data_IF_162309697236
#
_entry.id   IF_162309697236
#
_cell.length_a   1.000
_cell.length_b   1.000
_cell.length_c   1.000
_cell.angle_alpha   90.00
_cell.angle_beta   90.00
_cell.angle_gamma   90.00
#
_symmetry.space_group_name_H-M   'P 1'
#
loop_
_entity.id
_entity.type
_entity.pdbx_description
1 polymer ?
#
# COMPACT_ATOMS: atom_id res chain seq x y z
N UNK A 1 54.27 -43.09 34.96
CA UNK A 1 52.79 -42.63 35.31
C UNK A 1 52.29 -41.18 34.00
N UNK A 2 53.06 -40.90 33.23
CA UNK A 2 52.39 -40.12 32.65
C UNK A 2 51.48 -40.96 30.81
N UNK A 3 52.08 -42.27 30.65
CA UNK A 3 51.51 -43.12 29.87
C UNK A 3 50.26 -44.02 30.50
N UNK A 4 50.18 -43.90 32.05
CA UNK A 4 49.02 -44.46 32.16
C UNK A 4 47.52 -43.35 32.10
N UNK A 5 47.77 -42.25 32.79
CA UNK A 5 46.75 -41.07 32.49
C UNK A 5 46.31 -41.08 31.01
N UNK A 6 47.31 -41.32 29.81
CA UNK A 6 46.73 -41.24 28.71
C UNK A 6 45.75 -42.21 28.48
N UNK A 7 45.95 -43.21 28.66
CA UNK A 7 45.24 -44.70 28.77
C UNK A 7 43.86 -44.23 28.93
N UNK A 8 43.58 -44.00 30.56
CA UNK A 8 42.32 -43.48 30.81
C UNK A 8 41.65 -42.37 30.59
N UNK A 9 42.42 -41.43 29.87
CA UNK A 9 41.83 -40.19 28.93
C UNK A 9 40.99 -41.09 27.83
N UNK A 10 41.76 -41.95 27.02
CA UNK A 10 41.41 -42.24 26.00
C UNK A 10 40.21 -43.46 26.24
N UNK A 11 40.27 -44.05 27.32
CA UNK A 11 39.12 -44.85 27.58
C UNK A 11 37.56 -44.30 28.46
N UNK A 12 38.00 -43.14 28.68
CA UNK A 12 36.89 -42.10 29.03
C UNK A 12 36.19 -41.54 28.00
N UNK A 13 36.91 -41.03 27.07
CA UNK A 13 36.66 -40.32 26.14
C UNK A 13 35.95 -41.75 24.99
N UNK A 14 36.33 -42.83 25.19
CA UNK A 14 35.73 -43.98 24.33
C UNK A 14 34.33 -43.95 24.75
N UNK A 15 34.28 -44.40 26.20
CA UNK A 15 33.07 -44.87 26.58
C UNK A 15 31.86 -43.69 26.56
N UNK A 16 32.47 -42.31 26.40
CA UNK A 16 31.12 -41.28 26.18
C UNK A 16 30.59 -41.61 24.90
N UNK A 17 31.76 -41.70 23.57
CA UNK A 17 31.30 -41.79 22.42
C UNK A 17 30.78 -43.36 22.07
N UNK A 18 30.52 -44.00 22.77
CA UNK A 18 29.66 -45.32 22.67
C UNK A 18 28.78 -45.22 23.25
N UNK A 19 28.43 -44.49 24.73
CA UNK A 19 27.17 -44.11 25.16
C UNK A 19 26.27 -43.62 24.08
N UNK A 20 26.45 -42.25 23.27
CA UNK A 20 26.15 -41.59 22.13
C UNK A 20 25.47 -42.48 21.43
N UNK A 21 26.34 -43.30 20.92
CA UNK A 21 25.85 -43.94 19.68
C UNK A 21 25.25 -44.74 20.05
N UNK A 22 25.17 -46.11 21.50
CA UNK A 22 24.21 -46.93 21.70
C UNK A 22 22.17 -45.95 22.02
N UNK A 23 22.40 -44.43 22.03
CA UNK A 23 21.47 -43.88 22.14
C UNK A 23 20.46 -43.39 21.02
N UNK A 24 21.56 -43.35 19.98
CA UNK A 24 20.68 -43.17 18.38
C UNK A 24 19.94 -44.65 18.17
N UNK A 25 20.24 -45.83 18.64
CA UNK A 25 19.92 -46.82 18.19
C UNK A 25 18.40 -47.17 19.38
N UNK A 26 18.48 -46.34 20.25
CA UNK A 26 17.57 -46.46 21.47
C UNK A 26 16.51 -45.10 20.40
N UNK A 27 16.91 -44.44 20.53
CA UNK A 27 16.16 -43.41 19.49
C UNK A 27 15.55 -43.57 18.26
N UNK A 28 16.40 -44.75 17.53
CA UNK A 28 15.32 -44.99 16.38
C UNK A 28 14.10 -46.61 16.89
N UNK A 29 15.00 -47.48 17.44
CA UNK A 29 13.62 -47.63 18.37
C UNK A 29 12.36 -47.11 19.23
N UNK A 30 12.26 -46.10 19.96
CA UNK A 30 11.67 -44.95 19.98
C UNK A 30 10.53 -44.48 18.79
N UNK A 31 11.34 -44.19 18.26
CA UNK A 31 10.81 -43.71 16.66
C UNK A 31 10.06 -44.77 15.87
N UNK A 32 10.34 -46.07 15.69
CA UNK A 32 9.32 -46.81 15.12
C UNK A 32 8.42 -47.84 16.11
N UNK A 33 8.15 -47.21 17.25
CA UNK A 33 7.29 -47.43 18.10
C UNK A 33 6.40 -46.39 18.32
N UNK A 34 6.42 -45.20 17.58
CA UNK A 34 5.42 -43.86 17.41
C UNK A 34 5.83 -43.18 19.15
N UNK A 35 7.12 -43.46 19.39
CA UNK A 35 7.47 -42.42 20.91
C UNK A 35 8.07 -41.09 20.34
N UNK A 36 7.52 -40.31 19.68
CA UNK A 36 8.60 -38.70 19.24
C UNK A 36 8.78 -38.42 20.43
N UNK A 37 8.11 -38.04 21.29
CA UNK A 37 8.31 -37.49 22.72
C UNK A 37 9.58 -37.81 23.27
N UNK A 38 9.51 -38.98 23.56
CA UNK A 38 10.61 -39.64 24.57
C UNK A 38 11.78 -39.88 23.57
N UNK A 39 11.87 -39.96 22.07
CA UNK A 39 12.63 -40.09 21.32
C UNK A 39 13.16 -38.34 21.06
N UNK A 40 12.83 -37.60 21.09
CA UNK A 40 13.36 -36.17 21.42
C UNK A 40 14.08 -35.65 22.41
N UNK A 41 13.49 -36.37 23.89
CA UNK A 41 13.71 -35.92 25.29
C UNK A 41 15.35 -37.22 25.40
N UNK A 42 15.66 -37.43 24.99
CA UNK A 42 16.63 -38.64 24.79
C UNK A 42 17.75 -38.07 23.56
N UNK A 43 17.45 -37.72 22.50
CA UNK A 43 18.00 -37.04 21.60
C UNK A 43 18.81 -35.27 22.10
N UNK A 44 17.88 -34.89 22.88
CA UNK A 44 17.94 -33.60 23.09
C UNK A 44 19.19 -33.96 24.71
N UNK A 45 19.39 -34.68 25.22
CA UNK A 45 20.46 -35.18 26.27
C UNK A 45 21.24 -35.57 25.53
N UNK A 46 21.40 -36.59 24.96
CA UNK A 46 22.48 -36.72 23.73
C UNK A 46 23.05 -35.82 23.23
N UNK A 47 22.16 -34.41 22.66
CA UNK A 47 23.21 -33.06 21.92
C UNK A 47 23.67 -32.33 22.56
N UNK A 48 23.34 -32.87 24.52
CA UNK A 48 23.59 -31.58 25.22
C UNK A 48 25.71 -31.79 25.69
N UNK A 49 26.15 -32.75 25.29
CA UNK A 49 27.70 -32.70 25.56
C UNK A 49 28.34 -33.91 24.27
N UNK A 50 27.90 -33.40 22.99
CA UNK A 50 28.54 -34.09 22.06
C UNK A 50 29.81 -34.53 21.73
N UNK A 51 30.48 -35.72 21.92
CA UNK A 51 31.77 -36.29 21.77
C UNK A 51 32.02 -37.48 20.88
N UNK A 52 31.18 -37.66 19.96
CA UNK A 52 30.98 -38.26 18.82
C UNK A 52 31.45 -37.69 17.44
N UNK A 53 31.83 -38.63 16.41
CA UNK A 53 31.80 -38.30 15.40
C UNK A 53 30.62 -37.68 14.20
N UNK A 54 29.81 -38.75 14.87
CA UNK A 54 28.75 -38.80 13.78
C UNK A 54 27.64 -37.35 14.37
N UNK A 55 28.19 -36.66 14.40
CA UNK A 55 27.40 -35.05 14.79
C UNK A 55 26.52 -34.75 14.21
N UNK A 56 26.70 -34.58 12.33
CA UNK A 56 26.23 -34.89 11.72
C UNK A 56 24.86 -35.61 11.44
N UNK A 57 24.80 -36.25 11.73
CA UNK A 57 23.64 -37.78 11.52
C UNK A 57 22.81 -37.03 12.57
N UNK A 58 23.55 -37.45 13.77
CA UNK A 58 22.74 -36.55 14.98
C UNK A 58 21.67 -35.70 14.98
N UNK A 59 22.26 -34.62 14.45
CA UNK A 59 21.52 -33.18 14.44
C UNK A 59 20.09 -33.43 12.95
N UNK A 60 20.92 -34.09 12.13
CA UNK A 60 19.48 -34.48 11.17
C UNK A 60 18.43 -35.50 11.57
N UNK A 61 18.96 -36.36 12.12
CA UNK A 61 17.85 -36.86 12.90
C UNK A 61 16.94 -36.60 13.91
N UNK A 62 17.33 -35.20 15.23
CA UNK A 62 17.00 -34.60 15.80
C UNK A 62 16.16 -33.58 15.00
N UNK A 63 16.24 -33.00 13.79
CA UNK A 63 15.39 -32.62 12.96
C UNK A 63 14.22 -33.09 12.32
N UNK A 64 14.21 -34.59 12.02
CA UNK A 64 13.49 -35.33 11.82
C UNK A 64 12.44 -35.95 12.70
N UNK A 65 12.95 -36.04 13.85
CA UNK A 65 11.97 -35.94 14.95
C UNK A 65 11.40 -34.61 15.34
N UNK A 66 11.71 -33.57 15.32
CA UNK A 66 10.54 -32.17 14.78
C UNK A 66 9.80 -32.26 14.23
N UNK A 67 10.11 -32.83 12.98
CA UNK A 67 9.24 -32.83 11.72
C UNK A 67 8.01 -33.67 12.18
N UNK A 68 8.02 -34.35 12.89
CA UNK A 68 7.46 -36.05 13.36
C UNK A 68 6.30 -35.45 14.98
N UNK A 69 6.99 -34.68 15.34
CA UNK A 69 5.67 -33.55 16.25
C UNK A 69 5.39 -32.37 15.33
N UNK A 70 6.38 -31.80 14.68
CA UNK A 70 5.43 -30.93 13.64
C UNK A 70 3.71 -31.41 13.31
N UNK A 71 3.96 -32.64 12.99
CA UNK A 71 2.98 -33.77 11.87
C UNK A 71 1.92 -34.17 12.85
N UNK A 72 2.45 -34.62 14.24
CA UNK A 72 1.47 -34.84 15.09
C UNK A 72 0.70 -34.10 16.01
N UNK A 73 1.45 -32.37 16.27
CA UNK A 73 0.54 -31.00 16.06
C UNK A 73 -0.09 -30.76 15.39
N UNK A 74 0.13 -30.78 13.79
CA UNK A 74 -0.89 -30.73 12.50
C UNK A 74 -1.76 -31.33 12.53
N UNK A 75 -2.31 -32.67 13.01
CA UNK A 75 -3.66 -33.33 12.80
C UNK A 75 -4.11 -33.42 13.55
N UNK A 76 -3.84 -32.48 15.16
CA UNK A 76 -4.54 -32.22 15.79
C UNK A 76 -6.03 -30.69 15.24
N UNK A 77 -5.79 -30.25 14.34
CA UNK A 77 -6.50 -28.76 13.49
C UNK A 77 -7.91 -29.52 12.89
N UNK A 78 -7.10 -30.73 12.27
CA UNK A 78 -8.54 -31.79 11.50
C UNK A 78 -9.11 -32.84 12.74
N UNK A 79 -9.05 -32.76 13.48
CA UNK A 79 -9.55 -34.23 14.58
C UNK A 79 -10.35 -33.40 15.72
N UNK A 80 -10.50 -31.79 15.57
CA UNK A 80 -11.51 -30.88 17.02
C UNK A 80 -10.38 -31.13 18.26
N UNK A 81 -9.38 -31.74 18.17
CA UNK A 81 -8.72 -31.71 19.60
C UNK A 81 -7.75 -30.20 19.55
N UNK A 82 -7.73 -29.57 20.92
CA UNK A 82 -6.52 -28.56 21.22
C UNK A 82 -5.30 -28.80 20.42
N UNK A 83 -4.99 -27.49 19.49
CA UNK A 83 -3.84 -27.25 18.88
C UNK A 83 -3.15 -26.43 19.23
N UNK A 84 -1.73 -27.00 19.91
CA UNK A 84 -1.25 -25.94 20.53
C UNK A 84 -0.08 -24.78 19.08
N UNK A 85 -0.23 -23.90 19.06
CA UNK A 85 0.34 -22.93 18.22
C UNK A 85 1.78 -22.60 18.12
N UNK A 86 2.10 -22.72 19.71
CA UNK A 86 3.67 -22.18 20.53
C UNK A 86 4.26 -23.70 19.81
N UNK A 87 3.67 -24.77 20.28
CA UNK A 87 4.40 -25.95 20.09
C UNK A 87 4.40 -26.09 18.57
N UNK A 88 3.24 -26.05 17.71
CA UNK A 88 3.82 -25.84 16.06
C UNK A 88 5.07 -25.20 15.82
N UNK A 89 4.86 -23.82 16.19
CA UNK A 89 6.12 -22.85 15.60
C UNK A 89 7.33 -23.40 15.95
N UNK A 90 7.11 -23.63 17.34
CA UNK A 90 8.66 -24.44 18.13
C UNK A 90 9.17 -25.56 17.08
N UNK A 91 8.60 -26.59 16.79
CA UNK A 91 9.00 -27.57 15.90
C UNK A 91 9.18 -27.28 14.66
N UNK A 92 9.02 -25.84 13.83
CA UNK A 92 9.71 -25.99 12.51
C UNK A 92 10.75 -24.81 13.01
N UNK A 93 10.79 -24.10 14.27
CA UNK A 93 12.40 -23.41 14.22
C UNK A 93 13.43 -24.75 14.44
N UNK A 94 12.65 -25.24 15.54
CA UNK A 94 13.72 -26.90 16.04
C UNK A 94 14.00 -26.98 14.66
N UNK A 95 13.40 -27.56 14.02
CA UNK A 95 14.01 -28.66 12.85
C UNK A 95 14.83 -27.88 11.65
N UNK A 96 14.39 -26.35 11.48
CA UNK A 96 15.20 -25.33 10.37
C UNK A 96 16.34 -25.65 11.12
N UNK A 97 16.89 -24.92 12.62
CA UNK A 97 18.20 -25.13 13.12
C UNK A 97 18.54 -26.16 13.09
N UNK A 98 18.04 -27.55 13.36
CA UNK A 98 18.80 -28.79 13.94
C UNK A 98 19.62 -29.33 11.56
N UNK A 99 18.60 -28.97 11.38
CA UNK A 99 19.11 -29.40 9.89
C UNK A 99 20.07 -28.11 9.28
N UNK A 100 20.32 -26.93 9.63
CA UNK A 100 21.33 -25.89 9.52
C UNK A 100 22.15 -26.12 10.33
N UNK A 101 22.50 -26.82 11.59
CA UNK A 101 23.32 -27.52 12.61
C UNK A 101 24.33 -28.66 11.76
N UNK A 102 23.34 -29.47 11.27
CA UNK A 102 23.54 -30.73 10.54
C UNK A 102 24.61 -30.67 9.51
N UNK A 103 24.35 -29.43 8.45
CA UNK A 103 25.48 -28.76 7.19
C UNK A 103 26.60 -28.27 8.06
N UNK A 104 26.32 -27.06 8.84
CA UNK A 104 27.12 -26.26 9.24
C UNK A 104 28.32 -27.06 10.19
N UNK A 105 28.27 -28.30 10.48
CA UNK A 105 29.05 -28.81 11.39
C UNK A 105 30.37 -29.69 10.02
N UNK A 106 29.51 -29.66 8.73
CA UNK A 106 30.41 -30.17 8.08
C UNK A 106 31.57 -28.82 7.32
N UNK A 107 30.50 -27.75 7.17
CA UNK A 107 32.05 -26.63 6.80
C UNK A 107 32.25 -25.78 7.93
N UNK A 108 32.19 -26.22 9.22
CA UNK A 108 33.00 -25.67 10.18
C UNK A 108 33.73 -26.17 10.44
N UNK A 109 34.95 -25.99 10.35
CA UNK A 109 36.60 -26.25 11.31
C UNK A 109 36.70 -26.73 12.57
N UNK A 110 37.28 -27.81 12.92
CA UNK A 110 37.01 -27.88 14.19
C UNK A 110 38.57 -27.16 14.62
N UNK A 111 38.66 -27.27 16.02
CA UNK A 111 39.73 -26.40 17.14
C UNK A 111 41.54 -26.82 16.42
N UNK A 112 41.12 -28.00 15.34
CA UNK A 112 42.59 -27.58 14.61
C UNK A 112 42.95 -27.51 12.86
N UNK A 113 41.79 -26.47 12.71
CA UNK A 113 41.58 -26.16 11.59
C UNK A 113 41.31 -26.73 10.51
N UNK A 114 40.78 -27.90 10.56
CA UNK A 114 40.31 -29.44 10.12
C UNK A 114 38.81 -29.35 9.67
N UNK A 115 38.30 -29.73 8.46
CA UNK A 115 36.92 -29.36 8.30
C UNK A 115 36.54 -31.26 8.59
N UNK A 116 35.30 -31.45 9.29
CA UNK A 116 34.60 -32.84 9.74
C UNK A 116 34.22 -33.03 8.27
N UNK A 117 34.42 -35.09 8.40
CA UNK A 117 34.28 -35.62 7.26
C UNK A 117 32.28 -35.69 7.29
N UNK A 118 32.03 -34.98 5.35
CA UNK A 118 30.96 -34.95 5.10
C UNK A 118 30.06 -36.32 4.99
N UNK A 119 29.40 -37.03 5.29
CA UNK A 119 28.21 -37.93 4.87
C UNK A 119 27.33 -37.29 3.73
N UNK A 120 27.67 -37.90 2.54
CA UNK A 120 26.84 -37.12 1.17
C UNK A 120 25.81 -37.30 1.58
N UNK A 121 25.05 -38.38 1.89
CA UNK A 121 23.57 -38.99 2.05
C UNK A 121 22.61 -38.48 3.15
N UNK A 122 23.28 -37.91 3.87
CA UNK A 122 23.34 -36.80 5.42
C UNK A 122 22.88 -35.55 4.67
N UNK A 123 23.89 -35.32 4.22
CA UNK A 123 23.90 -33.90 3.65
C UNK A 123 22.35 -33.81 2.61
N UNK A 124 22.68 -34.49 1.63
CA UNK A 124 21.31 -34.78 0.56
C UNK A 124 19.93 -34.38 1.65
N UNK A 125 19.62 -35.21 2.62
CA UNK A 125 18.61 -35.49 2.93
C UNK A 125 18.35 -33.98 3.79
N UNK A 126 19.46 -33.78 4.63
CA UNK A 126 19.65 -32.01 5.38
C UNK A 126 18.74 -31.01 4.30
N UNK A 127 19.45 -31.36 2.92
CA UNK A 127 18.89 -30.29 1.94
C UNK A 127 17.97 -30.31 1.48
N UNK A 128 16.93 -31.76 1.02
CA UNK A 128 15.84 -32.39 0.80
C UNK A 128 14.72 -32.16 2.11
N UNK A 129 15.40 -31.83 3.15
CA UNK A 129 14.04 -31.65 4.49
C UNK A 129 13.44 -30.25 4.47
N UNK A 130 14.75 -29.72 4.73
CA UNK A 130 14.86 -27.99 4.56
C UNK A 130 14.14 -27.16 3.38
N UNK A 131 14.43 -27.97 2.09
CA UNK A 131 13.41 -27.79 0.90
C UNK A 131 12.00 -28.13 1.43
N UNK A 132 11.68 -29.05 1.84
CA UNK A 132 10.19 -30.12 2.06
C UNK A 132 9.70 -28.76 3.27
N UNK A 133 10.49 -27.96 3.93
CA UNK A 133 9.55 -27.49 4.91
C UNK A 133 10.01 -25.68 4.56
N UNK A 134 10.21 -25.25 3.45
CA UNK A 134 10.75 -23.72 3.38
C UNK A 134 9.70 -22.68 3.35
N UNK A 135 8.35 -23.51 2.94
CA UNK A 135 7.10 -22.80 3.58
C UNK A 135 6.57 -22.69 4.56
N UNK A 136 7.08 -23.25 5.75
CA UNK A 136 6.41 -23.35 6.95
C UNK A 136 6.44 -22.84 7.87
N UNK A 137 7.89 -21.46 7.54
CA UNK A 137 7.45 -20.44 8.38
C UNK A 137 6.61 -19.64 8.02
N UNK A 138 6.18 -19.42 7.02
CA UNK A 138 4.63 -18.57 6.44
C UNK A 138 3.62 -18.88 7.22
N UNK A 139 3.28 -20.24 7.12
CA UNK A 139 2.11 -21.20 8.21
C UNK A 139 2.35 -20.54 9.54
N UNK A 140 3.23 -20.26 10.11
CA UNK A 140 3.35 -20.02 11.33
C UNK A 140 3.05 -18.47 11.75
N UNK A 141 3.89 -17.69 10.69
CA UNK A 141 3.58 -15.90 10.09
C UNK A 141 1.95 -15.93 10.48
N UNK A 142 0.87 -17.43 9.69
CA UNK A 142 -0.57 -17.12 9.38
C UNK A 142 -1.37 -16.92 10.71
N UNK A 143 -0.87 -18.05 11.52
CA UNK A 143 -1.15 -18.79 13.09
C UNK A 143 -0.92 -17.80 14.09
N UNK A 144 -0.29 -16.78 13.75
CA UNK A 144 0.14 -16.25 14.93
C UNK A 144 -0.73 -14.78 14.63
N UNK A 145 -0.88 -14.13 13.33
CA UNK A 145 -2.04 -13.56 12.82
C UNK A 145 -3.47 -13.71 13.44
N UNK A 146 -4.02 -14.86 13.43
CA UNK A 146 -4.69 -15.70 13.80
C UNK A 146 -5.33 -15.35 15.24
N UNK A 147 -4.56 -15.39 15.87
CA UNK A 147 -4.01 -15.09 17.50
C UNK A 147 -3.69 -13.61 17.61
N UNK A 148 -3.53 -12.69 17.09
CA UNK A 148 -3.53 -10.85 17.07
C UNK A 148 -2.16 -10.83 17.18
N UNK A 149 -0.86 -11.48 17.39
CA UNK A 149 0.29 -11.47 17.24
C UNK A 149 0.97 -10.71 16.30
N UNK A 150 0.68 -9.73 15.63
CA UNK A 150 1.36 -9.42 14.04
C UNK A 150 3.14 -9.12 14.42
N UNK A 151 3.32 -8.65 15.87
CA UNK A 151 4.93 -8.97 15.85
C UNK A 151 5.46 -10.08 15.74
N UNK A 152 4.95 -11.17 16.01
CA UNK A 152 5.33 -12.45 15.71
C UNK A 152 5.08 -12.90 14.52
N UNK A 153 3.83 -12.49 13.95
CA UNK A 153 3.60 -13.05 12.46
C UNK A 153 4.99 -11.96 11.37
N UNK A 154 5.33 -10.84 11.58
CA UNK A 154 5.75 -10.35 11.24
C UNK A 154 7.63 -11.03 10.74
N UNK A 155 7.81 -11.43 12.30
CA UNK A 155 9.23 -12.23 12.58
C UNK A 155 9.28 -13.33 11.39
N UNK A 156 8.00 -14.07 11.41
CA UNK A 156 7.99 -15.61 10.72
C UNK A 156 7.96 -14.86 9.06
N UNK A 157 7.03 -14.08 8.42
CA UNK A 157 7.18 -13.62 7.15
C UNK A 157 8.75 -12.96 6.85
N UNK A 158 9.52 -12.76 7.77
CA UNK A 158 10.85 -12.43 7.36
C UNK A 158 11.53 -13.91 7.27
N UNK A 159 11.20 -14.71 8.58
CA UNK A 159 11.78 -15.95 8.20
C UNK A 159 11.76 -16.52 6.91
N UNK A 160 10.92 -17.01 6.21
CA UNK A 160 10.15 -17.67 5.07
C UNK A 160 10.82 -16.79 4.07
N UNK A 161 11.06 -15.35 4.02
CA UNK A 161 11.97 -14.72 2.87
C UNK A 161 13.29 -15.00 3.16
N UNK A 162 13.74 -15.06 4.36
CA UNK A 162 15.26 -15.34 4.45
C UNK A 162 15.41 -16.78 4.12
N UNK A 163 14.44 -18.19 4.15
CA UNK A 163 14.90 -19.18 3.71
C UNK A 163 15.82 -19.43 2.89
N UNK A 164 15.92 -19.01 1.67
CA UNK A 164 16.50 -19.19 0.33
C UNK A 164 18.26 -19.02 1.24
N UNK A 165 18.32 -18.35 2.20
CA UNK A 165 19.86 -17.74 2.49
C UNK A 165 20.20 -18.82 3.54
N UNK A 166 19.53 -20.22 3.53
CA UNK A 166 20.09 -20.84 4.64
C UNK A 166 21.79 -21.54 4.28
N UNK A 167 22.56 -21.56 4.92
CA UNK A 167 23.99 -22.11 4.37
C UNK A 167 23.78 -23.12 3.53
N UNK A 168 23.43 -24.27 4.29
CA UNK A 168 23.05 -25.30 3.41
C UNK A 168 22.66 -25.52 2.02
N UNK A 169 21.93 -24.59 1.52
CA UNK A 169 21.96 -24.34 -0.01
C UNK A 169 23.27 -23.36 -0.89
N UNK A 170 23.68 -24.51 -2.03
CA UNK A 170 24.30 -23.40 -2.79
C UNK A 170 23.83 -22.67 -2.88
N UNK A 171 24.66 -21.63 -4.07
CA UNK A 171 24.13 -20.28 -4.52
C UNK A 171 23.37 -20.73 -6.30
N UNK A 172 23.33 -21.76 -6.17
CA UNK A 172 22.62 -22.67 -8.04
C UNK A 172 21.21 -22.80 -7.55
N UNK A 173 21.06 -23.54 -5.77
CA UNK A 173 20.29 -23.83 -4.89
C UNK A 173 19.09 -22.76 -4.67
N UNK A 174 19.73 -21.78 -4.03
CA UNK A 174 19.22 -20.49 -3.72
C UNK A 174 18.74 -19.74 -5.08
N UNK A 175 18.89 -19.44 -5.99
CA UNK A 175 18.22 -19.11 -7.12
C UNK A 175 17.11 -19.67 -7.52
N UNK A 176 17.33 -21.04 -7.60
CA UNK A 176 16.30 -22.01 -7.94
C UNK A 176 15.20 -21.71 -7.08
N UNK A 177 15.34 -21.55 -5.76
CA UNK A 177 14.45 -21.70 -4.75
C UNK A 177 13.80 -19.98 -5.05
N UNK A 178 13.99 -19.17 -4.97
CA UNK A 178 13.82 -17.62 -5.47
C UNK A 178 13.31 -17.51 -6.46
N UNK A 179 13.40 -18.48 -7.68
CA UNK A 179 12.54 -18.68 -9.08
C UNK A 179 11.17 -19.35 -8.31
N UNK A 180 11.38 -20.99 -7.77
CA UNK A 180 10.13 -21.35 -7.58
C UNK A 180 9.40 -20.56 -6.96
N UNK A 181 9.52 -20.08 -5.88
CA UNK A 181 8.62 -19.52 -5.07
C UNK A 181 8.14 -17.44 -5.79
N UNK A 182 9.37 -17.51 -6.16
CA UNK A 182 8.77 -15.83 -6.79
C UNK A 182 7.79 -14.67 -6.64
N UNK A 183 6.51 -15.83 -6.85
CA UNK A 183 4.99 -15.53 -6.46
C UNK A 183 4.75 -15.08 -5.61
N UNK A 184 4.74 -15.99 -4.57
CA UNK A 184 4.74 -16.41 -2.93
C UNK A 184 5.84 -15.34 -2.02
N UNK A 185 6.72 -15.38 -2.75
CA UNK A 185 7.70 -14.37 -2.21
C UNK A 185 7.25 -12.80 -1.84
N UNK A 186 6.35 -12.47 -3.24
CA UNK A 186 6.28 -11.05 -3.87
C UNK A 186 4.64 -10.99 -3.08
N UNK A 187 3.76 -11.51 -2.77
CA UNK A 187 2.73 -11.90 -1.92
C UNK A 187 3.25 -11.87 -0.38
N UNK A 188 4.00 -12.14 0.17
CA UNK A 188 4.69 -12.18 1.28
C UNK A 188 5.41 -10.89 1.53
N UNK A 189 5.68 -10.03 0.93
CA UNK A 189 6.60 -9.03 0.82
C UNK A 189 5.24 -7.67 0.98
N UNK A 190 4.40 -7.98 -0.04
CA UNK A 190 3.05 -6.88 0.16
C UNK A 190 2.40 -7.11 1.56
N UNK A 191 2.38 -8.63 1.76
CA UNK A 191 1.55 -8.89 3.20
C UNK A 191 2.35 -8.40 4.84
N UNK A 192 3.62 -8.41 4.41
CA UNK A 192 4.77 -7.60 5.95
C UNK A 192 4.30 -5.98 5.59
N UNK A 193 4.32 -5.35 4.02
CA UNK A 193 4.52 -4.24 4.25
C UNK A 193 2.95 -3.34 4.71
N UNK A 194 1.84 -4.26 3.99
CA UNK A 194 0.64 -3.80 4.67
C UNK A 194 1.10 -4.11 6.48
N UNK A 195 1.25 -5.24 7.15
CA UNK A 195 1.02 -4.88 8.50
C UNK A 195 1.71 -3.95 8.88
N UNK A 196 3.09 -3.47 8.28
CA UNK A 196 4.11 -2.40 8.88
C UNK A 196 3.04 -1.33 8.75
N UNK A 197 2.57 -0.80 7.80
CA UNK A 197 1.60 -0.39 7.74
C UNK A 197 0.45 0.09 8.47
N UNK A 198 -0.09 -0.68 8.79
CA UNK A 198 -1.54 -0.87 10.24
C UNK A 198 -0.84 -0.46 11.35
N UNK A 199 0.65 -0.92 11.74
CA UNK A 199 1.50 -0.27 12.95
C UNK A 199 1.75 0.66 12.94
N UNK A 200 1.58 1.79 11.31
CA UNK A 200 2.48 3.10 11.45
C UNK A 200 3.88 2.82 11.60
N UNK A 201 4.27 2.02 11.17
CA UNK A 201 6.12 1.44 10.78
C UNK A 201 6.30 2.38 10.34
N UNK A 202 6.83 3.02 9.81
CA UNK A 202 7.06 3.69 8.34
C UNK A 202 8.59 3.15 8.04
N UNK A 203 9.38 3.47 8.77
CA UNK A 203 10.81 2.57 8.75
C UNK A 203 10.78 1.67 8.39
N UNK A 204 9.89 0.30 8.53
CA UNK A 204 10.15 -0.79 8.42
C UNK A 204 8.92 -0.88 6.61
N UNK A 205 7.82 -0.26 7.08
CA UNK A 205 7.22 -0.43 5.80
C UNK A 205 7.78 -0.08 4.63
N UNK A 206 8.46 1.19 4.41
CA UNK A 206 8.94 1.75 2.88
C UNK A 206 9.80 0.55 2.66
N UNK A 207 10.47 0.43 2.96
CA UNK A 207 11.94 -0.89 2.74
C UNK A 207 11.37 -2.14 1.98
N UNK A 208 10.11 -2.74 2.61
CA UNK A 208 9.44 -3.57 1.99
C UNK A 208 8.58 -3.27 1.06
N UNK A 209 7.77 -1.92 0.87
CA UNK A 209 7.16 -1.48 -0.11
C UNK A 209 7.96 -1.33 -1.56
N UNK A 210 9.41 -0.77 -1.19
CA UNK A 210 10.45 -0.77 -2.55
C UNK A 210 11.19 -1.91 -2.71
N UNK A 211 11.06 -3.52 -2.04
CA UNK A 211 11.14 -4.77 -2.62
C UNK A 211 9.69 -5.15 -3.36
N UNK A 212 8.58 -4.96 -2.94
CA UNK A 212 7.46 -5.54 -3.48
C UNK A 212 7.24 -4.59 -5.05
N UNK A 213 7.41 -3.13 -5.42
CA UNK A 213 7.15 -2.19 -6.36
C UNK A 213 8.07 -3.01 -7.16
N UNK A 214 9.19 -3.67 -7.22
CA UNK A 214 9.97 -4.77 -8.27
C UNK A 214 9.23 -5.44 -8.93
N UNK A 215 7.90 -5.28 -8.58
CA UNK A 215 6.43 -6.43 -9.31
C UNK A 215 5.61 -6.01 -9.60
N UNK A 216 4.28 -6.13 -10.21
CA UNK A 216 3.17 -5.78 -10.50
C UNK A 216 1.90 -6.07 -9.40
N UNK A 217 2.60 -7.15 -8.85
CA UNK A 217 1.88 -7.02 -8.02
C UNK A 217 0.75 -6.14 -6.66
N UNK A 218 -0.32 -5.81 -6.78
CA UNK A 218 -0.68 -4.63 -5.66
C UNK A 218 -0.56 -3.30 -5.79
N UNK A 219 0.37 -3.14 -7.14
CA UNK A 219 1.23 -2.11 -7.24
C UNK A 219 0.99 -0.43 -6.94
N UNK A 220 -0.52 -0.36 -7.56
CA UNK A 220 -1.15 1.03 -6.67
C UNK A 220 -1.25 0.93 -5.10
N UNK A 221 -1.44 -0.15 -4.62
CA UNK A 221 -1.65 0.24 -3.32
C UNK A 221 -0.24 0.10 -2.72
N UNK A 222 0.63 -0.77 -3.08
CA UNK A 222 2.11 -0.01 -2.55
C UNK A 222 2.37 1.50 -2.59
N UNK A 223 2.10 2.00 -3.99
CA UNK A 223 2.13 3.60 -4.08
C UNK A 223 1.33 4.22 -3.06
N UNK A 224 0.20 3.87 -2.65
CA UNK A 224 -0.88 4.16 -1.81
C UNK A 224 -0.10 4.55 -0.52
N UNK A 225 0.30 3.38 0.13
CA UNK A 225 1.14 3.04 1.08
C UNK A 225 2.53 3.84 1.25
N UNK A 226 3.02 4.15 0.32
CA UNK A 226 4.10 5.06 0.74
C UNK A 226 3.88 6.42 0.37
N UNK A 227 2.98 7.07 -0.35
CA UNK A 227 2.42 7.98 -0.12
C UNK A 227 1.92 8.49 1.17
N UNK A 228 1.39 7.57 1.70
CA UNK A 228 0.77 7.96 3.08
C UNK A 228 1.44 8.17 4.22
N UNK A 229 2.24 7.34 3.90
CA UNK A 229 3.88 7.68 5.23
C UNK A 229 4.50 8.80 4.93
N UNK A 230 4.71 8.80 3.75
CA UNK A 230 5.59 10.26 3.12
C UNK A 230 4.31 11.64 4.12
N UNK A 231 3.35 11.71 3.57
CA UNK A 231 2.11 12.63 3.94
C UNK A 231 2.30 12.54 5.43
N UNK A 232 2.17 11.54 6.58
CA UNK A 232 1.89 11.25 8.16
C UNK A 232 3.25 11.61 8.09
N UNK A 233 4.98 11.25 7.87
CA UNK A 233 5.94 12.15 8.32
C UNK A 233 6.17 13.55 7.76
N UNK A 234 5.15 14.43 7.39
CA UNK A 234 5.41 15.57 6.37
C UNK A 234 6.50 15.60 5.79
N UNK A 235 7.02 14.57 5.22
CA UNK A 235 7.78 14.84 4.15
C UNK A 235 7.21 15.30 3.04
N UNK A 236 7.56 16.58 1.95
CA UNK A 236 6.37 17.10 1.02
C UNK A 236 7.05 16.69 0.03
N UNK A 237 8.24 16.74 0.18
CA UNK A 237 9.30 16.54 -1.30
C UNK A 237 9.41 14.99 -1.66
N UNK A 238 9.56 14.12 -0.60
CA UNK A 238 9.11 12.59 -0.98
C UNK A 238 7.98 12.08 -1.33
N UNK A 239 6.94 12.73 -0.77
CA UNK A 239 5.49 12.42 -1.12
C UNK A 239 5.36 13.04 -2.20
N UNK A 240 6.03 14.52 -2.76
CA UNK A 240 5.58 14.33 -4.24
C UNK A 240 5.88 13.63 -5.08
N UNK A 241 7.13 13.49 -4.92
CA UNK A 241 7.95 12.21 -5.67
C UNK A 241 7.53 10.43 -6.14
N UNK A 242 7.07 10.37 -4.83
CA UNK A 242 5.86 8.91 -4.93
C UNK A 242 4.83 9.22 -5.57
N UNK A 243 4.31 10.33 -5.71
CA UNK A 243 3.07 10.71 -6.31
C UNK A 243 3.43 10.49 -7.92
N UNK A 244 4.46 11.22 -8.19
CA UNK A 244 5.30 11.30 -10.06
C UNK A 244 5.24 9.94 -10.24
N UNK A 245 6.33 9.20 -9.15
CA UNK A 245 5.91 8.47 -9.99
C UNK A 245 5.15 7.03 -10.01
N UNK A 246 4.44 7.21 -9.29
CA UNK A 246 3.05 6.30 -9.60
C UNK A 246 2.47 6.97 -10.77
N UNK A 247 2.42 7.95 -11.07
CA UNK A 247 1.75 8.36 -12.08
C UNK A 247 2.14 8.28 -13.57
N UNK A 248 3.66 7.89 -13.24
CA UNK A 248 4.33 7.56 -14.34
C UNK A 248 4.39 5.66 -14.54
N UNK A 249 4.63 5.56 -13.72
CA UNK A 249 4.69 3.35 -13.41
C UNK A 249 3.20 2.99 -13.42
N UNK A 250 2.15 3.41 -13.13
CA UNK A 250 0.85 3.31 -13.02
C UNK A 250 0.22 3.59 -14.53
N UNK A 251 1.13 4.25 -15.29
CA UNK A 251 0.42 5.59 -15.99
C UNK A 251 -1.23 6.20 -15.92
N UNK A 252 -1.11 6.67 -14.52
CA UNK A 252 -2.50 7.35 -14.43
C UNK A 252 -2.22 9.07 -13.53
N UNK A 253 -2.60 9.75 -14.32
CA UNK A 253 -1.95 11.02 -14.05
C UNK A 253 -3.01 11.74 -13.20
N UNK A 254 -3.60 10.82 -12.45
CA UNK A 254 -4.97 11.47 -11.15
C UNK A 254 -3.82 11.63 -9.92
N UNK A 255 -3.00 10.93 -9.98
CA UNK A 255 -2.17 11.27 -9.08
C UNK A 255 -1.41 12.29 -8.85
N UNK A 256 -1.42 12.99 -9.65
CA UNK A 256 -0.31 14.33 -9.98
C UNK A 256 -1.92 15.24 -8.86
N UNK A 257 -3.28 15.14 -9.46
CA UNK A 257 -4.42 15.85 -8.88
C UNK A 257 -3.91 16.26 -7.50
N UNK A 258 -3.24 15.76 -6.55
CA UNK A 258 -2.60 15.75 -5.10
C UNK A 258 -1.59 16.48 -4.98
N UNK A 259 -0.80 16.74 -5.81
CA UNK A 259 0.54 17.78 -6.27
C UNK A 259 0.09 18.76 -6.69
N UNK A 260 -0.89 19.14 -7.26
CA UNK A 260 -1.55 20.53 -8.14
C UNK A 260 -2.34 21.22 -6.98
N UNK A 261 -3.09 20.95 -6.15
CA UNK A 261 -3.81 20.61 -5.31
C UNK A 261 -2.96 21.27 -4.04
N UNK A 262 -2.22 20.62 -3.68
CA UNK A 262 -1.18 20.68 -2.36
C UNK A 262 -0.49 22.53 -3.24
N UNK A 263 0.41 22.28 -4.21
CA UNK A 263 1.12 23.88 -5.12
C UNK A 263 -0.08 24.62 -4.59
N UNK A 264 -1.34 24.78 -5.24
CA UNK A 264 -2.40 26.01 -4.86
C UNK A 264 -2.79 26.23 -3.54
N UNK A 265 -3.17 25.22 -2.83
CA UNK A 265 -3.12 25.65 -1.30
C UNK A 265 -1.96 26.27 -0.60
N UNK A 266 -0.88 25.90 -1.18
CA UNK A 266 0.76 26.44 -0.50
C UNK A 266 0.81 27.71 -0.95
N UNK A 267 -0.23 28.13 -2.01
CA UNK A 267 0.66 29.75 -2.89
C UNK A 267 1.86 29.09 -3.68
N UNK A 268 2.19 27.81 -4.06
CA UNK A 268 3.40 27.41 -4.93
C UNK A 268 3.15 27.75 -6.66
N UNK A 269 3.03 28.76 -7.15
CA UNK A 269 2.40 29.11 -7.95
C UNK A 269 3.36 28.74 -9.26
N UNK A 270 4.46 28.83 -9.22
CA UNK A 270 5.38 28.73 -10.33
C UNK A 270 5.06 27.20 -10.91
N UNK A 271 5.80 25.80 -9.18
CA UNK A 271 5.56 24.63 -9.44
C UNK A 271 3.91 24.20 -10.23
N UNK A 272 3.17 24.96 -9.53
CA UNK A 272 1.60 24.29 -10.05
C UNK A 272 1.56 24.26 -11.28
N UNK A 273 1.97 25.41 -12.43
CA UNK A 273 2.04 26.36 -13.81
C UNK A 273 2.95 25.10 -14.52
N UNK A 274 3.91 25.27 -13.73
CA UNK A 274 4.87 24.21 -14.08
C UNK A 274 4.36 22.20 -14.99
N UNK A 275 3.94 22.18 -13.89
CA UNK A 275 3.32 20.36 -13.16
C UNK A 275 2.09 20.68 -14.35
N UNK A 276 1.31 21.62 -14.51
CA UNK A 276 0.06 20.99 -15.34
C UNK A 276 0.37 21.20 -16.78
N UNK A 277 1.24 22.56 -16.99
CA UNK A 277 2.03 22.43 -18.38
C UNK A 277 2.79 21.07 -19.01
N UNK A 278 3.79 20.48 -18.14
CA UNK A 278 4.25 19.16 -18.41
C UNK A 278 3.02 18.57 -18.56
N UNK A 279 1.93 18.33 -17.47
CA UNK A 279 0.77 16.80 -17.60
C UNK A 279 0.27 16.63 -19.10
N UNK A 280 0.08 18.29 -19.42
CA UNK A 280 -0.86 19.18 -20.25
C UNK A 280 0.28 18.16 -21.98
N UNK A 281 1.41 18.53 -21.99
CA UNK A 281 2.21 18.11 -22.78
C UNK A 281 2.80 16.56 -23.23
N UNK A 282 3.02 16.24 -22.09
CA UNK A 282 2.61 14.60 -22.33
C UNK A 282 1.55 14.03 -22.19
N UNK A 283 0.21 14.50 -21.99
CA UNK A 283 -0.73 13.74 -21.92
C UNK A 283 -2.01 14.95 -22.77
N UNK A 284 -1.74 15.42 -24.01
CA UNK A 284 -2.70 16.55 -24.59
C UNK A 284 -3.61 15.62 -24.64
N UNK A 285 -4.51 14.30 -25.04
CA UNK A 285 -5.37 13.74 -25.39
C UNK A 285 -5.87 13.00 -23.44
N UNK A 286 -5.76 13.60 -22.35
CA UNK A 286 -6.45 13.29 -20.95
C UNK A 286 -7.27 14.62 -20.83
N UNK A 287 -8.31 14.65 -20.54
CA UNK A 287 -9.42 15.33 -20.39
C UNK A 287 -9.16 15.97 -18.98
N UNK A 288 -8.62 15.10 -17.73
CA UNK A 288 -8.22 15.79 -16.65
C UNK A 288 -6.92 16.72 -16.58
N UNK A 289 -5.60 16.34 -17.40
CA UNK A 289 -4.48 17.65 -17.75
C UNK A 289 -5.54 19.20 -18.13
N UNK A 290 -5.97 19.03 -18.98
CA UNK A 290 -6.73 20.37 -19.27
C UNK A 290 -7.64 20.86 -17.96
N UNK A 291 -8.44 20.22 -17.81
CA UNK A 291 -9.06 20.35 -16.20
C UNK A 291 -8.32 20.87 -15.23
N UNK A 292 -7.20 20.67 -14.70
CA UNK A 292 -5.94 20.91 -13.64
C UNK A 292 -5.70 22.29 -13.84
N UNK A 293 -5.26 22.24 -15.61
CA UNK A 293 -4.43 23.14 -16.02
C UNK A 293 -5.66 24.71 -15.64
N UNK A 294 -6.96 24.38 -16.56
CA UNK A 294 -8.28 25.54 -16.02
C UNK A 294 -8.27 25.85 -14.91
N UNK A 295 -8.12 24.57 -13.68
CA UNK A 295 -8.20 24.79 -12.36
C UNK A 295 -7.16 25.78 -11.70
N UNK A 296 -5.79 25.45 -12.21
CA UNK A 296 -4.68 26.57 -11.92
C UNK A 296 -4.37 28.19 -12.30
N UNK A 297 -5.01 28.22 -13.64
CA UNK A 297 -5.69 29.25 -14.22
C UNK A 297 -6.19 30.34 -13.47
N UNK A 298 -7.67 29.25 -12.91
CA UNK A 298 -8.93 29.92 -12.01
C UNK A 298 -8.24 30.35 -11.10
N UNK A 299 -7.47 29.58 -10.12
CA UNK A 299 -7.27 29.47 -8.75
C UNK A 299 -5.93 30.83 -8.48
N UNK A 300 -5.01 30.34 -9.03
CA UNK A 300 -3.77 31.18 -8.75
C UNK A 300 -4.00 32.77 -9.63
N UNK A 301 -4.50 33.03 -10.89
CA UNK A 301 -4.35 33.69 -11.66
C UNK A 301 -5.44 34.81 -11.69
N UNK A 302 -6.62 34.16 -11.57
CA UNK A 302 -7.75 34.49 -11.25
C UNK A 302 -8.41 35.12 -12.88
N UNK A 303 -8.05 34.42 -13.98
CA UNK A 303 -8.11 34.48 -15.11
C UNK A 303 -8.74 33.25 -15.86
N UNK A 304 -10.24 34.33 -15.51
CA UNK A 304 -11.55 33.04 -16.00
C UNK A 304 -11.48 33.10 -17.62
N UNK A 305 -10.95 33.75 -18.60
CA UNK A 305 -11.23 33.43 -20.21
C UNK A 305 -10.04 32.08 -20.26
N UNK A 306 -9.08 32.18 -19.80
CA UNK A 306 -7.81 31.42 -19.63
C UNK A 306 -8.14 29.77 -19.55
N UNK A 307 -9.21 29.94 -17.98
CA UNK A 307 -9.60 28.95 -17.73
C UNK A 307 -10.38 28.04 -18.24
N UNK A 308 -11.50 28.95 -18.36
CA UNK A 308 -12.54 28.37 -19.45
C UNK A 308 -12.24 27.69 -20.65
N UNK A 309 -11.35 28.28 -21.30
CA UNK A 309 -10.75 27.71 -22.48
C UNK A 309 -9.98 26.19 -22.54
N UNK A 310 -9.31 26.15 -21.31
CA UNK A 310 -8.76 24.65 -20.29
C UNK A 310 -9.97 24.04 -20.35
N UNK A 311 -10.75 24.33 -19.97
CA UNK A 311 -12.25 23.42 -19.13
C UNK A 311 -12.80 23.40 -20.25
N UNK A 312 -13.10 23.95 -21.44
CA UNK A 312 -13.48 23.89 -22.60
C UNK A 312 -12.69 22.36 -23.31
N UNK A 313 -11.74 22.01 -23.08
CA UNK A 313 -10.38 21.73 -23.89
C UNK A 313 -11.04 20.00 -23.38
N UNK A 314 -11.58 19.81 -21.76
CA UNK A 314 -11.40 18.97 -21.10
C UNK A 314 -12.57 18.63 -21.59
N UNK A 315 -13.72 18.87 -21.75
CA UNK A 315 -15.46 18.62 -22.14
C UNK A 315 -15.22 18.54 -23.64
N UNK A 316 -14.22 18.71 -24.45
CA UNK A 316 -14.11 18.46 -25.83
C UNK A 316 -13.30 16.83 -26.07
N UNK A 317 -13.15 16.87 -24.87
CA UNK A 317 -11.94 15.52 -24.60
C UNK A 317 -12.64 14.09 -24.21
N UNK A 318 -13.49 14.55 -22.79
CA UNK A 318 -14.18 13.94 -22.15
C UNK A 318 -15.79 14.80 -22.08
N UNK A 319 -16.89 14.55 -23.19
CA UNK A 319 -18.07 15.14 -22.73
C UNK A 319 -18.29 14.87 -21.81
N UNK A 320 -18.57 14.04 -20.31
CA UNK A 320 -19.10 13.70 -19.46
C UNK A 320 -17.98 14.07 -17.92
N UNK A 321 -17.48 14.89 -18.55
CA UNK A 321 -16.15 15.61 -17.48
C UNK A 321 -17.36 16.40 -16.79
N UNK A 322 -18.80 15.97 -15.79
CA UNK A 322 -18.88 17.03 -15.35
C UNK A 322 -19.15 18.34 -14.38
N UNK A 323 -17.21 17.92 -13.52
CA UNK A 323 -16.94 19.13 -12.97
C UNK A 323 -16.03 20.09 -13.53
N UNK A 324 -15.55 19.85 -14.93
CA UNK A 324 -15.03 20.65 -16.41
C UNK A 324 -16.37 21.66 -16.67
N UNK A 325 -17.27 21.24 -16.38
CA UNK A 325 -18.66 22.63 -17.05
C UNK A 325 -19.38 23.04 -15.63
N UNK A 326 -18.94 22.06 -14.95
CA UNK A 326 -19.35 23.07 -13.08
C UNK A 326 -18.80 24.55 -13.03
N UNK A 327 -17.12 24.39 -13.41
CA UNK A 327 -16.22 25.42 -14.00
C UNK A 327 -16.36 26.78 -14.88
N UNK A 328 -16.75 25.52 -15.80
CA UNK A 328 -17.20 27.14 -17.16
C UNK A 328 -18.00 28.02 -16.75
N UNK A 329 -19.28 27.17 -16.25
CA UNK A 329 -19.98 28.13 -15.25
C UNK A 329 -20.01 28.62 -14.23
N UNK A 330 -18.74 28.52 -13.26
CA UNK A 330 -18.38 29.22 -11.90
C UNK A 330 -17.63 30.26 -13.01
N UNK A 331 -16.59 30.16 -14.25
CA UNK A 331 -16.59 31.34 -14.63
C UNK A 331 -17.21 32.19 -15.09
N UNK A 332 -18.30 31.85 -15.98
CA UNK A 332 -19.12 32.70 -16.74
C UNK A 332 -19.36 33.30 -15.65
N UNK A 333 -20.11 32.92 -14.08
CA UNK A 333 -21.25 33.66 -13.21
C UNK A 333 -20.16 34.26 -12.88
N UNK A 334 -18.56 34.20 -12.42
CA UNK A 334 -17.64 35.39 -11.73
C UNK A 334 -17.76 36.42 -12.98
N UNK A 335 -17.72 36.40 -14.68
CA UNK A 335 -17.16 37.62 -15.20
C UNK A 335 -19.05 38.04 -14.83
N UNK A 336 -19.84 37.65 -15.26
CA UNK A 336 -21.44 38.39 -15.15
C UNK A 336 -21.41 39.38 -14.21
N UNK A 337 -21.31 38.92 -12.74
CA UNK A 337 -20.78 39.51 -11.29
C UNK A 337 -20.31 40.65 -11.50
N UNK A 338 -18.60 40.30 -12.06
CA UNK A 338 -17.34 41.54 -12.55
C UNK A 338 -17.83 42.55 -13.41
N UNK A 339 -18.84 42.32 -14.36
CA UNK A 339 -19.34 42.97 -15.32
C UNK A 339 -20.60 44.08 -14.53
N UNK A 340 -21.43 42.79 -13.84
CA UNK A 340 -22.16 43.78 -13.37
C UNK A 340 -21.72 44.87 -12.25
N UNK A 341 -20.74 44.58 -11.48
CA UNK A 341 -19.85 45.37 -10.91
C UNK A 341 -19.40 46.32 -10.94
N UNK A 342 -19.52 46.75 -12.38
CA UNK A 342 -18.14 47.52 -13.08
C UNK A 342 -19.02 49.11 -13.73
N UNK A 343 -17.95 49.79 -14.54
CA UNK A 343 -18.60 51.29 -14.45
C UNK A 343 -19.60 51.51 -15.98
N UNK A 344 -19.73 49.84 -16.49
CA UNK A 344 -20.41 49.61 -17.60
C UNK A 344 -22.03 49.92 -17.15
N UNK A 345 -22.26 50.05 -15.93
CA UNK A 345 -23.67 49.97 -15.21
C UNK A 345 -23.56 50.85 -13.98
N UNK A 346 -24.70 51.73 -14.35
CA UNK A 346 -24.85 52.76 -13.75
C UNK A 346 -26.17 52.26 -12.36
N UNK A 347 -26.71 51.65 -12.53
CA UNK A 347 -28.09 50.99 -11.53
C UNK A 347 -27.80 50.08 -11.09
N UNK A 348 -27.86 48.64 -11.77
CA UNK A 348 -27.62 47.64 -11.37
C UNK A 348 -26.58 47.37 -10.38
N UNK A 349 -25.53 47.57 -10.56
CA UNK A 349 -24.42 47.62 -9.08
C UNK A 349 -24.43 48.83 -7.88
N UNK A 350 -25.68 49.40 -8.09
CA UNK A 350 -25.71 49.79 -6.84
C UNK A 350 -26.70 49.10 -5.62
N UNK A 351 -25.83 49.54 -4.31
CA UNK A 351 -26.53 48.03 -3.31
C UNK A 351 -27.82 48.97 -2.62
N UNK A 352 -28.68 48.24 -2.27
CA UNK A 352 -30.36 48.49 -1.85
C UNK A 352 -31.14 50.00 -2.34
N UNK A 353 -30.36 49.70 -4.25
CA UNK A 353 -30.90 51.01 -4.78
C UNK A 353 -32.82 50.96 -4.49
N UNK A 354 -33.02 51.92 -4.61
CA UNK A 354 -34.57 52.37 -4.87
C UNK A 354 -35.32 53.08 -5.97
N UNK A 355 -35.13 52.56 -7.09
CA UNK A 355 -35.44 53.54 -8.37
C UNK A 355 -36.55 54.74 -8.37
N UNK A 356 -36.47 55.93 -9.12
CA UNK A 356 -37.50 56.29 -9.29
C UNK A 356 -37.84 56.21 -10.94
N UNK A 357 -38.94 56.40 -11.14
CA UNK A 357 -39.65 56.48 -12.21
C UNK A 357 -38.72 55.72 -13.55
N UNK A 358 -37.67 57.18 -13.76
CA UNK A 358 -36.79 57.39 -14.35
C UNK A 358 -35.72 56.08 -14.50
N UNK A 359 -35.09 56.03 -13.26
CA UNK A 359 -33.83 55.37 -12.95
C UNK A 359 -34.46 54.21 -12.82
N UNK A 360 -35.58 52.94 -12.46
CA UNK A 360 -36.24 52.17 -12.90
C UNK A 360 -36.23 51.57 -14.52
N UNK A 361 -36.81 52.34 -15.38
CA UNK A 361 -36.57 51.99 -17.30
C UNK A 361 -34.57 52.02 -17.27
N UNK A 362 -33.85 52.48 -17.38
CA UNK A 362 -32.75 52.11 -16.76
C UNK A 362 -32.37 50.76 -16.44
N UNK A 363 -32.49 51.04 -15.22
CA UNK A 363 -32.08 49.53 -14.30
C UNK A 363 -32.86 48.26 -15.00
N UNK A 364 -33.94 48.22 -15.64
CA UNK A 364 -34.81 46.89 -16.19
C UNK A 364 -33.88 47.21 -17.65
N UNK A 365 -32.95 48.12 -18.12
CA UNK A 365 -32.62 47.97 -19.10
C UNK A 365 -30.94 47.21 -18.80
N UNK A 366 -30.69 47.77 -18.36
CA UNK A 366 -29.10 47.46 -17.76
C UNK A 366 -29.34 45.57 -17.04
N UNK A 367 -30.43 45.05 -16.40
CA UNK A 367 -30.69 43.97 -16.07
C UNK A 367 -30.90 42.92 -17.07
N UNK A 368 -31.58 43.44 -18.34
CA UNK A 368 -31.54 42.82 -19.58
C UNK A 368 -29.90 42.92 -20.46
N UNK A 369 -29.99 44.06 -20.10
CA UNK A 369 -28.23 43.56 -21.13
C UNK A 369 -27.41 42.90 -19.98
N UNK A 370 -27.51 42.07 -19.18
CA UNK A 370 -26.81 41.31 -18.17
C UNK A 370 -27.39 40.14 -17.94
N UNK A 371 -28.40 40.01 -18.19
CA UNK A 371 -28.93 38.87 -18.39
C UNK A 371 -28.74 37.48 -18.80
N UNK A 372 -27.91 37.89 -20.44
CA UNK A 372 -27.39 36.61 -21.39
C UNK A 372 -26.14 35.83 -20.60
N UNK A 373 -25.18 36.84 -19.56
CA UNK A 373 -24.08 36.47 -18.81
C UNK A 373 -24.96 35.69 -18.14
N UNK A 374 -25.64 35.87 -17.31
CA UNK A 374 -26.01 34.67 -16.60
C UNK A 374 -26.64 33.67 -17.16
N UNK A 375 -27.36 33.48 -18.51
CA UNK A 375 -27.82 32.52 -18.78
C UNK A 375 -27.08 31.48 -19.24
N UNK A 376 -25.71 31.80 -19.32
CA UNK A 376 -24.23 31.42 -19.97
C UNK A 376 -24.19 30.28 -18.63
N UNK A 377 -24.45 30.77 -17.59
CA UNK A 377 -23.79 30.39 -16.41
C UNK A 377 -24.84 28.76 -15.79
N UNK A 378 -25.58 29.13 -16.42
CA UNK A 378 -27.07 28.14 -16.04
C UNK A 378 -26.66 27.11 -16.60
N UNK A 379 -26.79 27.86 -18.04
CA UNK A 379 -26.69 26.48 -19.18
C UNK A 379 -25.51 25.15 -18.97
N UNK A 380 -24.55 25.88 -18.34
CA UNK A 380 -23.18 24.99 -18.25
C UNK A 380 -23.53 24.31 -17.22
N UNK A 381 -24.42 25.16 -16.21
CA UNK A 381 -24.72 24.23 -14.67
C UNK A 381 -25.47 23.02 -14.55
N UNK A 382 -26.50 23.49 -15.68
CA UNK A 382 -27.75 22.54 -15.56
C UNK A 382 -26.91 20.98 -16.52
N UNK A 383 -26.45 21.40 -17.52
CA UNK A 383 -25.51 20.62 -18.28
C UNK A 383 -24.58 19.85 -17.42
N UNK A 384 -24.16 20.25 -16.17
CA UNK A 384 -23.56 19.34 -15.39
C UNK A 384 -23.94 18.55 -14.76
N UNK A 385 -25.31 19.11 -14.29
CA UNK A 385 -26.06 17.92 -13.84
C UNK A 385 -26.79 17.08 -14.14
N UNK A 386 -27.24 17.52 -15.45
CA UNK A 386 -27.55 16.55 -16.30
C UNK A 386 -26.31 14.84 -16.56
N UNK A 387 -24.95 15.54 -16.49
CA UNK A 387 -24.54 14.40 -16.77
C UNK A 387 -23.93 13.43 -15.78
N UNK A 388 -23.74 13.92 -14.09
CA UNK A 388 -24.07 13.63 -13.27
C UNK A 388 -24.48 14.08 -12.08
N UNK A 389 -25.47 13.23 -11.96
CA UNK A 389 -26.15 13.42 -10.56
C UNK A 389 -25.74 13.21 -8.92
N UNK A 390 -24.73 12.87 -9.07
CA UNK A 390 -23.92 12.60 -7.72
C UNK A 390 -23.14 14.17 -7.49
N UNK A 391 -22.35 14.85 -8.43
CA UNK A 391 -21.91 16.39 -8.90
C UNK A 391 -23.63 17.20 -8.92
N UNK A 392 -24.45 16.73 -9.13
CA UNK A 392 -25.50 17.63 -8.65
C UNK A 392 -25.52 18.93 -7.63
N UNK A 393 -24.88 18.27 -6.41
CA UNK A 393 -25.20 19.32 -5.46
C UNK A 393 -24.33 20.68 -5.61
N UNK A 394 -23.35 20.52 -6.18
CA UNK A 394 -22.23 21.76 -6.05
C UNK A 394 -22.91 22.64 -7.25
N UNK A 395 -23.01 21.88 -8.38
CA UNK A 395 -23.83 22.89 -9.53
C UNK A 395 -25.24 23.33 -9.06
N UNK A 396 -26.07 22.97 -8.11
CA UNK A 396 -27.07 23.25 -7.22
C UNK A 396 -26.67 24.74 -6.34
N UNK A 397 -26.07 24.29 -5.60
CA UNK A 397 -25.31 25.46 -5.19
C UNK A 397 -24.90 27.01 -5.70
N UNK A 398 -24.30 26.81 -7.42
CA UNK A 398 -23.96 27.87 -7.84
C UNK A 398 -25.13 28.12 -8.87
N UNK A 399 -26.47 27.47 -8.97
CA UNK A 399 -27.57 27.92 -9.50
C UNK A 399 -28.15 28.56 -8.56
N UNK A 400 -28.51 28.29 -7.41
CA UNK A 400 -29.18 29.11 -6.16
C UNK A 400 -28.85 30.15 -6.27
N UNK A 401 -26.82 30.73 -6.06
CA UNK A 401 -26.52 31.46 -6.01
C UNK A 401 -27.22 32.50 -7.08
N UNK A 402 -27.14 32.25 -8.25
CA UNK A 402 -27.45 33.06 -9.85
C UNK A 402 -28.87 33.70 -9.87
N UNK A 403 -29.97 32.55 -8.87
CA UNK A 403 -31.38 32.53 -9.09
C UNK A 403 -31.32 33.26 -7.91
N UNK A 404 -31.04 33.37 -6.99
CA UNK A 404 -30.98 34.54 -5.68
C UNK A 404 -30.65 36.03 -6.31
N UNK A 405 -29.87 35.70 -7.14
CA UNK A 405 -29.26 36.91 -7.27
C UNK A 405 -29.78 38.17 -8.16
N UNK A 406 -30.06 37.11 -9.36
CA UNK A 406 -31.41 37.61 -10.27
C UNK A 406 -32.38 38.00 -9.99
N UNK A 407 -33.22 37.33 -8.83
CA UNK A 407 -34.28 37.52 -8.30
C UNK A 407 -34.71 38.64 -7.54
N UNK A 408 -33.48 39.00 -6.74
CA UNK A 408 -33.00 40.24 -6.47
C UNK A 408 -33.15 41.35 -7.20
N UNK A 409 -32.43 41.18 -8.39
CA UNK A 409 -32.70 42.52 -9.35
C UNK A 409 -34.31 42.62 -9.90
N UNK A 410 -34.90 41.20 -10.14
CA UNK A 410 -35.93 41.42 -10.83
C UNK A 410 -37.11 41.95 -9.79
N UNK A 411 -36.56 41.85 -8.62
CA UNK A 411 -37.37 42.60 -7.18
C UNK A 411 -37.10 43.82 -7.57
N UNK A 412 -35.98 44.16 -7.43
CA UNK A 412 -36.07 46.10 -7.88
C UNK A 412 -37.07 46.48 -9.02
N UNK A 413 -36.78 45.73 -10.00
CA UNK A 413 -37.68 45.83 -11.17
C UNK A 413 -39.20 45.73 -11.02
N UNK A 414 -39.61 45.46 -9.87
CA UNK A 414 -41.19 44.75 -9.70
C UNK A 414 -41.72 44.18 -10.58
N UNK A 415 -40.51 43.06 -11.22
CA UNK A 415 -41.05 41.62 -12.23
C UNK A 415 -41.43 40.99 -11.55
N UNK A 416 -42.42 41.01 -10.69
CA UNK A 416 -43.32 39.74 -9.50
C UNK A 416 -43.05 38.21 -10.24
N UNK A 417 -43.23 38.36 -11.95
CA UNK A 417 -43.45 36.68 -12.41
C UNK A 417 -41.95 36.39 -12.60
N UNK A 418 -41.19 37.45 -12.92
CA UNK A 418 -39.64 36.47 -12.93
C UNK A 418 -39.12 35.98 -11.62
N UNK A 419 -39.54 36.65 -10.25
CA UNK A 419 -39.60 36.74 -9.29
C UNK A 419 -39.78 35.10 -8.49
N UNK A 420 -41.10 34.89 -8.88
CA UNK A 420 -42.09 33.85 -8.79
C UNK A 420 -41.06 32.62 -9.61
N UNK A 421 -40.83 32.90 -10.91
CA UNK A 421 -40.22 31.91 -11.67
C UNK A 421 -39.37 31.32 -10.94
N UNK A 422 -38.08 32.53 -10.57
CA UNK A 422 -36.93 31.85 -10.13
C UNK A 422 -36.75 31.58 -8.46
N UNK A 423 -38.17 31.80 -7.95
CA UNK A 423 -38.15 30.85 -6.76
C UNK A 423 -38.51 29.64 -6.39
N UNK A 424 -39.42 29.29 -8.11
CA UNK A 424 -39.80 27.96 -7.50
C UNK A 424 -38.28 27.29 -8.41
N UNK A 425 -37.67 27.73 -9.26
CA UNK A 425 -36.41 27.17 -9.61
C UNK A 425 -35.17 27.05 -8.53
N UNK A 426 -35.36 27.66 -7.86
CA UNK A 426 -34.65 27.46 -6.22
C UNK A 426 -35.44 26.50 -4.79
N UNK A 427 -36.34 25.97 -5.63
CA UNK A 427 -37.14 25.02 -5.08
C UNK A 427 -36.77 23.68 -5.29
N UNK A 428 -37.06 23.75 -6.63
CA UNK A 428 -36.70 22.69 -7.54
C UNK A 428 -35.03 22.29 -7.42
N UNK A 429 -34.16 22.90 -6.77
CA UNK A 429 -32.69 22.37 -6.08
C UNK A 429 -32.83 22.24 -4.87
N UNK A 430 -34.04 21.98 -4.17
CA UNK A 430 -33.90 21.83 -2.83
C UNK A 430 -34.17 20.14 -2.78
N UNK A 431 -34.87 19.61 -3.70
CA UNK A 431 -35.36 18.54 -3.53
C UNK A 431 -34.11 17.82 -4.12
#
# INVERSE_FOLDING_TARGET
>A
MKKILISFALLAISAFSFAQDANLEKIQELMVKNKAYSADSLMQLTLASPKTKNLQLMYNKAGLIKLILLQEEANKQGQGVPFDTLAFVKHIDDAIDLYTKSHNFTVTPNEKGKLPKVDPKVEEDTKARLMSIYSYPSYSAMFLLNQGDTLGALKYFQKYLDMSNNPAFTPAERDSLIAAHKEADVRTQFNVAFLYYNLKDWNNMIPNVDKALKNDFEKKNLYYMKRDAYLAMQDTAQWVNVLKEAATDLNEVSFLEEIVSYYIRSGKTDEAEALVNDMVANNPGNALTWYLKGYVELSIKENNAVARENFLKATEIDPNLAIAYINIGVTYYSDAVKRRMSDEFNFINKLNFKPDEVAMEFYKKEVATIRPDFDKAIDYLNKAKEIDPVQAPEANRRLRSIYSLLGTMYQTCNQKDEVAKLQGLINELEE
#
